data_IF_956692194297
#
_entry.id   IF_956692194297
#
_cell.length_a   1.000
_cell.length_b   1.000
_cell.length_c   1.000
_cell.angle_alpha   90.00
_cell.angle_beta   90.00
_cell.angle_gamma   90.00
#
_symmetry.space_group_name_H-M   'P 1'
#
loop_
_entity.id
_entity.type
_entity.pdbx_description
1 polymer ?
#
# COMPACT_ATOMS: atom_id res chain seq x y z
N UNK A 1 23.56 -1.37 28.76
CA UNK A 1 23.39 -0.96 27.11
C UNK A 1 22.81 -2.32 26.35
N UNK A 2 21.96 -2.93 27.23
CA UNK A 2 20.73 -3.99 26.77
C UNK A 2 19.66 -3.51 26.00
N UNK A 3 19.02 -2.53 26.72
CA UNK A 3 18.08 -1.99 26.24
C UNK A 3 17.67 -0.77 25.27
N UNK A 4 18.74 -0.50 24.83
CA UNK A 4 18.47 0.55 23.35
C UNK A 4 18.86 -0.81 22.26
N UNK A 5 19.31 -2.18 22.23
CA UNK A 5 19.79 -2.90 21.30
C UNK A 5 18.06 -3.28 21.05
N UNK A 6 17.54 -3.84 22.20
CA UNK A 6 16.04 -4.29 22.40
C UNK A 6 15.26 -3.24 21.25
N UNK A 7 15.50 -1.81 21.92
CA UNK A 7 13.94 -1.09 21.20
C UNK A 7 14.58 -0.65 19.53
N UNK A 8 15.73 -1.20 19.03
CA UNK A 8 16.12 -0.95 17.88
C UNK A 8 15.12 -2.00 17.67
N UNK A 9 15.62 -3.60 17.62
CA UNK A 9 14.52 -4.44 16.89
C UNK A 9 13.28 -4.34 17.06
N UNK A 10 12.95 -4.05 17.88
CA UNK A 10 11.45 -3.72 18.02
C UNK A 10 10.80 -2.73 16.89
N UNK A 11 11.65 -1.55 16.81
CA UNK A 11 11.54 -0.48 15.53
C UNK A 11 11.54 -1.27 14.35
N UNK A 12 12.56 -1.92 14.12
CA UNK A 12 12.64 -2.77 13.00
C UNK A 12 11.84 -3.26 12.56
N UNK A 13 11.12 -4.43 13.37
CA UNK A 13 9.59 -5.15 12.99
C UNK A 13 8.96 -4.26 13.19
N UNK A 14 8.41 -3.15 13.58
CA UNK A 14 7.35 -2.34 12.84
C UNK A 14 7.30 -1.74 11.24
N UNK A 15 8.37 -1.98 10.59
CA UNK A 15 8.71 -1.59 9.10
C UNK A 15 8.54 -2.68 8.66
N UNK A 16 8.22 -3.74 8.93
CA UNK A 16 7.49 -4.96 8.41
C UNK A 16 6.47 -5.87 8.55
N UNK A 17 5.27 -4.79 8.95
CA UNK A 17 4.22 -4.61 8.07
C UNK A 17 3.70 -4.49 6.95
N UNK A 18 3.98 -6.21 6.25
CA UNK A 18 3.48 -5.99 4.65
C UNK A 18 2.24 -5.40 4.93
N UNK A 19 2.13 -5.24 3.90
CA UNK A 19 0.81 -4.75 4.04
C UNK A 19 -0.30 -5.73 3.18
N UNK A 20 -1.02 -6.42 4.32
CA UNK A 20 -1.90 -8.00 4.23
C UNK A 20 -3.55 -7.21 4.54
N UNK A 21 -3.69 -7.83 3.65
CA UNK A 21 -5.55 -7.07 3.61
C UNK A 21 -6.57 -7.44 4.62
N UNK A 22 -7.19 -6.43 5.17
CA UNK A 22 -7.70 -6.13 6.20
C UNK A 22 -8.88 -7.18 6.49
N UNK A 23 -9.09 -7.34 7.84
CA UNK A 23 -10.18 -8.72 8.25
C UNK A 23 -11.57 -8.47 7.49
N UNK A 24 -12.05 -7.60 7.22
CA UNK A 24 -13.29 -7.30 6.05
C UNK A 24 -12.67 -8.07 5.08
N UNK A 25 -11.96 -7.46 4.35
CA UNK A 25 -11.21 -7.72 2.69
C UNK A 25 -11.02 -8.93 2.79
N UNK A 26 -10.92 -10.30 3.80
CA UNK A 26 -10.68 -11.79 3.79
C UNK A 26 -11.86 -12.19 3.52
N UNK A 27 -13.09 -11.71 4.59
CA UNK A 27 -14.40 -12.32 4.66
C UNK A 27 -15.15 -12.08 3.28
N UNK A 28 -14.64 -10.69 3.02
CA UNK A 28 -15.22 -10.40 1.63
C UNK A 28 -14.66 -11.39 -0.07
N UNK A 29 -13.15 -11.56 0.21
CA UNK A 29 -12.93 -12.47 -0.49
C UNK A 29 -13.17 -14.19 -0.44
N UNK A 30 -13.98 -14.29 1.12
CA UNK A 30 -13.81 -15.80 1.51
C UNK A 30 -15.30 -15.93 1.27
N UNK A 31 -16.46 -14.74 1.06
CA UNK A 31 -17.53 -15.56 0.56
C UNK A 31 -18.09 -15.52 -0.98
N UNK A 32 -16.80 -15.43 -1.82
CA UNK A 32 -17.04 -15.57 -3.23
C UNK A 32 -16.45 -17.30 -3.38
N UNK A 33 -16.18 -18.23 -2.53
CA UNK A 33 -15.59 -19.25 -2.70
C UNK A 33 -17.00 -20.29 -3.08
N UNK A 34 -16.78 -20.73 -4.06
CA UNK A 34 -18.11 -21.41 -4.33
C UNK A 34 -19.03 -20.62 -5.46
N UNK A 35 -18.81 -19.31 -5.54
CA UNK A 35 -19.64 -18.67 -6.91
C UNK A 35 -19.30 -18.68 -7.95
N UNK A 36 -19.69 -18.79 -9.08
CA UNK A 36 -19.38 -18.50 -10.68
C UNK A 36 -18.40 -17.46 -10.73
N UNK A 37 -17.40 -17.69 -12.09
CA UNK A 37 -16.75 -16.44 -12.28
C UNK A 37 -17.68 -14.98 -12.39
N UNK A 38 -19.14 -15.14 -13.00
CA UNK A 38 -19.50 -14.45 -13.15
C UNK A 38 -20.21 -12.89 -12.45
N UNK A 39 -20.18 -13.94 -11.07
CA UNK A 39 -20.69 -13.82 -9.91
C UNK A 39 -19.58 -12.66 -9.44
N UNK A 40 -18.21 -13.45 -9.58
CA UNK A 40 -16.90 -12.20 -9.02
C UNK A 40 -17.53 -11.04 -10.08
N UNK A 41 -17.44 -11.17 -11.03
CA UNK A 41 -17.23 -10.10 -12.18
C UNK A 41 -18.66 -8.71 -11.49
N UNK A 42 -19.59 -9.51 -11.42
CA UNK A 42 -20.85 -8.91 -10.82
C UNK A 42 -20.49 -8.24 -9.69
N UNK A 43 -19.64 -8.64 -8.79
CA UNK A 43 -18.99 -7.85 -7.32
C UNK A 43 -18.07 -6.65 -7.43
N UNK A 44 -17.45 -7.27 -8.15
CA UNK A 44 -15.91 -6.23 -8.23
C UNK A 44 -15.46 -5.84 -9.58
N UNK A 45 -16.89 -5.72 -10.13
CA UNK A 45 -16.04 -5.15 -11.73
C UNK A 45 -15.56 -6.13 -12.98
N UNK A 46 -14.76 -5.49 -14.04
CA UNK A 46 -14.35 -6.06 -14.20
C UNK A 46 -12.87 -6.01 -14.62
N UNK A 47 -12.08 -7.47 -14.29
CA UNK A 47 -10.62 -7.96 -13.78
C UNK A 47 -9.77 -6.76 -14.82
N UNK A 48 -8.63 -6.54 -14.62
CA UNK A 48 -7.65 -5.80 -14.52
C UNK A 48 -6.68 -6.43 -15.63
N UNK A 49 -6.71 -7.93 -15.35
CA UNK A 49 -5.95 -9.35 -16.16
C UNK A 49 -6.39 -10.33 -15.64
N UNK A 50 -6.52 -10.91 -17.02
CA UNK A 50 -6.88 -12.20 -16.70
C UNK A 50 -5.97 -13.06 -16.68
N UNK A 51 -5.56 -14.71 -16.20
CA UNK A 51 -4.51 -15.66 -16.56
C UNK A 51 -4.99 -16.80 -16.48
N UNK A 52 -4.99 -17.97 -17.38
CA UNK A 52 -4.53 -19.42 -16.79
C UNK A 52 -3.81 -20.06 -16.59
N UNK A 53 -4.08 -21.07 -15.81
CA UNK A 53 -2.69 -22.04 -15.24
C UNK A 53 -3.34 -23.29 -14.76
N UNK A 54 -3.35 -24.16 -15.74
CA UNK A 54 -3.41 -25.63 -15.44
C UNK A 54 -5.12 -25.29 -15.90
N UNK A 55 -5.82 -26.05 -15.18
CA UNK A 55 -7.28 -26.31 -15.25
C UNK A 55 -8.11 -24.74 -14.82
N UNK A 56 -6.92 -23.97 -14.11
CA UNK A 56 -8.00 -22.67 -13.52
C UNK A 56 -7.59 -20.98 -13.88
N UNK A 57 -8.49 -20.65 -13.75
CA UNK A 57 -8.45 -19.10 -14.51
C UNK A 57 -8.75 -17.56 -13.46
N UNK A 58 -7.83 -17.27 -13.50
CA UNK A 58 -7.21 -16.31 -12.49
C UNK A 58 -7.96 -14.88 -12.82
N UNK A 59 -8.26 -14.12 -11.39
CA UNK A 59 -9.16 -13.06 -12.31
C UNK A 59 -8.13 -12.35 -10.80
N UNK A 60 -7.51 -10.78 -11.92
CA UNK A 60 -6.31 -10.27 -10.65
C UNK A 60 -7.05 -8.84 -10.73
N UNK A 61 -6.95 -8.13 -9.42
CA UNK A 61 -7.88 -7.18 -9.64
C UNK A 61 -6.59 -6.39 -8.56
N UNK A 62 -5.94 -5.32 -9.63
CA UNK A 62 -5.16 -4.57 -9.05
C UNK A 62 -5.44 -3.28 -7.80
N UNK A 63 -5.77 -3.00 -6.92
CA UNK A 63 -5.50 -2.44 -5.91
C UNK A 63 -4.73 -1.34 -5.58
N UNK A 64 -4.46 -0.56 -6.97
CA UNK A 64 -3.12 0.64 -6.91
C UNK A 64 -3.48 1.70 -5.94
N UNK A 65 -3.37 1.72 -5.22
CA UNK A 65 -3.81 2.68 -3.68
C UNK A 65 -2.22 3.10 -4.15
N UNK A 66 -1.80 4.14 -4.95
CA UNK A 66 -0.59 5.14 -4.98
C UNK A 66 -0.90 5.68 -4.29
N UNK A 67 -1.55 5.95 -2.59
CA UNK A 67 -1.40 7.13 -1.97
C UNK A 67 -0.12 8.05 -2.10
N UNK A 68 -0.72 8.77 -2.97
CA UNK A 68 0.41 10.16 -2.88
C UNK A 68 0.17 11.32 -1.99
N UNK A 69 0.14 10.88 -0.89
CA UNK A 69 0.50 11.59 -0.04
C UNK A 69 1.34 12.85 -0.63
N UNK A 70 0.76 13.92 -1.06
CA UNK A 70 1.64 14.84 -1.59
C UNK A 70 2.37 15.18 0.40
N UNK A 71 3.88 15.27 0.09
CA UNK A 71 4.20 15.50 1.42
C UNK A 71 3.66 17.09 1.52
N UNK A 72 2.98 16.96 2.12
CA UNK A 72 2.08 18.42 2.48
C UNK A 72 3.31 18.66 3.99
N UNK A 73 4.69 19.28 3.61
CA UNK A 73 6.20 18.85 3.90
C UNK A 73 6.86 19.18 2.92
N UNK A 74 7.13 20.04 1.58
CA UNK A 74 8.40 20.17 1.23
C UNK A 74 9.41 20.23 2.18
N UNK A 75 10.47 19.78 1.58
CA UNK A 75 11.64 20.22 2.22
C UNK A 75 12.26 21.91 2.34
N UNK A 76 11.29 22.66 3.29
CA UNK A 76 11.86 23.98 3.78
C UNK A 76 12.79 23.88 4.23
N UNK A 77 14.03 23.72 4.13
CA UNK A 77 15.16 23.99 4.85
C UNK A 77 15.21 25.18 5.23
N UNK A 78 14.41 25.78 6.55
CA UNK A 78 13.70 26.72 7.35
C UNK A 78 14.21 27.27 8.32
N UNK A 79 15.31 26.05 8.86
CA UNK A 79 16.18 26.35 9.82
C UNK A 79 17.63 26.34 9.95
N UNK A 80 18.25 27.36 9.98
CA UNK A 80 19.82 27.81 10.30
C UNK A 80 20.56 27.84 8.83
N UNK A 81 20.71 28.79 8.40
CA UNK A 81 21.58 29.05 7.23
C UNK A 81 21.58 30.66 6.64
N UNK A 82 22.46 31.29 6.36
CA UNK A 82 22.08 32.48 6.67
C UNK A 82 22.20 33.07 4.81
N UNK A 83 21.74 34.36 4.67
CA UNK A 83 22.43 34.77 3.32
C UNK A 83 22.25 34.18 1.75
N UNK A 84 21.36 35.11 1.32
CA UNK A 84 21.99 35.46 -0.06
C UNK A 84 21.35 35.97 -0.77
N UNK A 85 21.18 37.35 -1.25
CA UNK A 85 20.08 37.76 -2.81
C UNK A 85 19.38 38.44 -2.89
N UNK A 86 18.51 38.91 -2.22
CA UNK A 86 18.99 40.45 -3.45
C UNK A 86 17.45 40.73 -4.56
N UNK A 87 16.15 41.40 -4.39
CA UNK A 87 15.60 41.33 -5.39
C UNK A 87 15.54 41.17 -6.42
N UNK A 88 14.89 40.93 -7.81
CA UNK A 88 14.63 41.65 -8.87
C UNK A 88 12.97 41.47 -9.10
N UNK A 89 12.29 42.64 -9.56
CA UNK A 89 12.55 43.15 -10.44
C UNK A 89 12.18 42.23 -11.94
#
# INVERSE_FOLDING_TARGET
MTHRKRLFLVGMLSLAACQVPTAKERRMLDSMIGKQAVDVVRTFGVPTREFKSGDHTFLAYVNQQTDYSSPMGGWGYGGWGGGWGGGYG
#
